data_IF_380437657150
#
_entry.id   IF_380437657150
#
_cell.length_a   1.000
_cell.length_b   1.000
_cell.length_c   1.000
_cell.angle_alpha   90.00
_cell.angle_beta   90.00
_cell.angle_gamma   90.00
#
_symmetry.space_group_name_H-M   'P 1'
#
loop_
_entity.id
_entity.type
_entity.pdbx_description
1 polymer ?
#
# COMPACT_ATOMS: atom_id res chain seq x y z
N UNK A 1 -32.25 -4.83 -13.28
CA UNK A 1 -32.00 -4.33 -12.33
C UNK A 1 -30.57 -3.96 -11.96
N UNK A 2 -29.81 -2.65 -12.43
CA UNK A 2 -28.52 -2.64 -12.43
C UNK A 2 -28.43 -2.10 -10.76
N UNK A 3 -27.57 -2.84 -10.22
CA UNK A 3 -27.44 -2.21 -8.47
C UNK A 3 -26.28 -1.23 -9.06
N UNK A 4 -27.13 0.29 -8.30
CA UNK A 4 -26.06 1.30 -8.22
C UNK A 4 -25.50 0.73 -7.07
N UNK A 5 -23.56 0.35 -7.64
CA UNK A 5 -22.81 0.27 -6.14
C UNK A 5 -22.84 1.74 -5.88
N UNK A 6 -23.44 2.27 -4.64
CA UNK A 6 -23.47 3.14 -4.06
C UNK A 6 -22.04 3.90 -4.27
N UNK A 7 -21.60 5.49 -4.51
CA UNK A 7 -20.54 5.87 -4.64
C UNK A 7 -19.92 6.14 -3.00
N UNK A 8 -20.62 5.45 -1.84
CA UNK A 8 -19.94 4.80 -0.56
C UNK A 8 -18.90 3.63 -1.00
N UNK A 9 -18.07 3.71 -2.04
CA UNK A 9 -16.78 2.83 -1.58
C UNK A 9 -16.74 3.06 0.18
N UNK A 10 -17.20 1.69 0.89
CA UNK A 10 -17.23 2.16 2.01
C UNK A 10 -15.80 2.54 2.80
N UNK A 11 -16.04 3.38 3.11
CA UNK A 11 -14.99 4.13 4.19
C UNK A 11 -14.27 3.06 5.42
N UNK A 12 -14.54 2.13 5.60
CA UNK A 12 -14.42 1.30 6.43
C UNK A 12 -13.53 0.09 5.67
N UNK A 13 -14.22 -0.18 4.46
CA UNK A 13 -13.30 -1.16 3.09
C UNK A 13 -11.74 0.15 3.13
N UNK A 14 -12.00 1.40 3.09
CA UNK A 14 -10.99 2.09 2.29
C UNK A 14 -9.84 1.97 3.08
N UNK A 15 -10.29 1.78 4.78
CA UNK A 15 -9.37 2.31 5.96
C UNK A 15 -8.60 0.92 5.93
N UNK A 16 -9.55 -0.61 6.10
CA UNK A 16 -8.87 -2.05 5.70
C UNK A 16 -7.78 -2.09 4.58
N UNK A 17 -8.08 -1.53 3.84
CA UNK A 17 -7.20 -1.57 2.03
C UNK A 17 -6.10 -0.79 2.87
N UNK A 18 -5.67 0.43 3.28
CA UNK A 18 -4.93 1.00 3.51
C UNK A 18 -4.02 0.27 5.03
N UNK A 19 -4.66 -0.20 5.88
CA UNK A 19 -4.29 -1.01 7.04
C UNK A 19 -3.68 -2.28 5.90
N UNK A 20 -4.15 -2.85 5.30
CA UNK A 20 -3.42 -3.97 4.61
C UNK A 20 -1.93 -3.45 3.67
N UNK A 21 -2.13 -2.42 3.21
CA UNK A 21 -0.83 -1.71 2.36
C UNK A 21 0.46 -1.68 3.71
N UNK A 22 -0.09 -1.05 4.57
CA UNK A 22 0.76 -0.43 5.77
C UNK A 22 1.53 -1.73 6.20
N UNK A 23 0.75 -3.10 6.68
CA UNK A 23 1.20 -4.29 6.96
C UNK A 23 1.97 -4.70 5.94
N UNK A 24 1.64 -4.82 4.25
CA UNK A 24 2.57 -5.25 3.06
C UNK A 24 3.82 -4.33 3.21
N UNK A 25 3.96 -2.95 3.36
CA UNK A 25 5.23 -2.56 3.69
C UNK A 25 5.87 -2.68 4.70
N UNK A 26 5.25 -3.12 6.05
CA UNK A 26 6.21 -3.78 6.66
C UNK A 26 6.78 -4.99 6.16
N UNK A 27 6.22 -5.82 6.03
CA UNK A 27 6.73 -7.21 5.30
C UNK A 27 7.62 -6.98 4.33
N UNK A 28 7.14 -6.19 3.56
CA UNK A 28 8.55 -5.78 2.18
C UNK A 28 9.70 -5.58 3.01
N UNK A 29 9.62 -4.33 4.12
CA UNK A 29 10.84 -3.95 4.70
C UNK A 29 11.67 -4.72 5.70
N UNK A 30 10.93 -5.89 5.90
CA UNK A 30 11.87 -7.11 6.84
C UNK A 30 12.10 -7.93 5.72
N UNK A 31 12.14 -8.11 4.98
CA UNK A 31 12.62 -8.78 3.69
C UNK A 31 13.70 -8.16 3.53
N UNK A 32 13.89 -7.40 3.55
CA UNK A 32 15.44 -6.98 3.29
C UNK A 32 16.38 -6.87 4.07
N UNK A 33 15.97 -7.27 5.34
CA UNK A 33 17.15 -7.89 6.13
C UNK A 33 17.14 -9.40 6.34
N UNK A 34 16.60 -10.51 5.20
CA UNK A 34 16.80 -11.44 5.04
C UNK A 34 17.42 -12.08 3.86
N UNK A 35 18.61 -11.42 3.71
CA UNK A 35 19.51 -11.82 2.60
C UNK A 35 20.14 -13.37 3.00
N UNK A 36 19.90 -14.28 2.10
CA UNK A 36 20.67 -15.32 2.11
C UNK A 36 22.06 -15.40 1.73
N UNK A 37 22.80 -15.62 2.94
CA UNK A 37 23.88 -15.58 3.02
C UNK A 37 25.05 -16.56 1.82
N UNK A 38 24.59 -17.34 0.82
CA UNK A 38 24.81 -17.88 0.17
C UNK A 38 24.96 -17.27 -1.06
N UNK A 39 24.19 -16.38 -1.57
CA UNK A 39 23.68 -15.61 -2.92
C UNK A 39 24.74 -14.62 -2.83
N UNK A 40 25.12 -14.41 -4.45
CA UNK A 40 26.11 -13.65 -4.67
C UNK A 40 25.42 -12.05 -4.73
N UNK A 41 26.76 -11.36 -3.98
CA UNK A 41 26.65 -9.87 -4.32
C UNK A 41 25.63 -9.08 -5.58
N UNK A 42 25.85 -9.73 -6.80
CA UNK A 42 25.26 -9.07 -7.59
C UNK A 42 23.20 -9.66 -7.76
N UNK A 43 23.03 -10.62 -6.91
CA UNK A 43 21.92 -11.60 -6.90
C UNK A 43 21.02 -10.42 -5.89
N UNK A 44 21.82 -10.26 -4.49
CA UNK A 44 21.58 -9.62 -3.47
C UNK A 44 21.18 -8.17 -3.66
N UNK A 45 21.74 -7.49 -4.84
CA UNK A 45 21.67 -5.65 -5.23
C UNK A 45 20.39 -6.16 -5.65
N UNK A 46 20.17 -7.05 -6.72
CA UNK A 46 18.89 -6.96 -7.76
C UNK A 46 17.98 -7.04 -6.78
N UNK A 47 18.12 -8.22 -5.89
CA UNK A 47 16.77 -8.41 -5.08
C UNK A 47 16.85 -6.91 -4.37
N UNK A 48 17.61 -6.28 -3.80
CA UNK A 48 17.52 -5.42 -2.54
C UNK A 48 16.52 -4.22 -3.78
N UNK A 49 17.07 -3.83 -5.20
CA UNK A 49 16.04 -3.45 -5.95
C UNK A 49 14.86 -3.29 -6.07
N UNK A 50 14.59 -4.67 -6.48
CA UNK A 50 13.21 -5.45 -6.13
C UNK A 50 12.50 -5.06 -5.21
N UNK A 51 12.99 -4.86 -4.01
CA UNK A 51 11.92 -5.19 -3.02
C UNK A 51 12.06 -3.24 -2.70
N UNK A 52 12.93 -2.48 -3.05
CA UNK A 52 12.95 -1.15 -3.27
C UNK A 52 11.97 -0.37 -3.88
N UNK A 53 11.61 -0.92 -5.22
CA UNK A 53 10.62 -0.57 -5.70
C UNK A 53 9.07 -0.96 -5.36
N UNK A 54 9.37 -2.39 -4.84
CA UNK A 54 8.20 -2.54 -4.06
C UNK A 54 7.37 -1.57 -2.44
N UNK A 55 8.56 -1.13 -1.95
CA UNK A 55 8.29 -0.42 -1.21
C UNK A 55 7.78 1.14 -1.81
N UNK A 56 8.39 1.65 -2.67
CA UNK A 56 7.92 2.63 -3.82
C UNK A 56 6.47 2.84 -3.64
N UNK A 57 5.93 1.81 -4.91
CA UNK A 57 4.79 1.08 -5.08
C UNK A 57 3.79 1.57 -3.93
N UNK A 58 3.85 0.82 -2.80
CA UNK A 58 3.03 0.63 -1.91
C UNK A 58 3.16 1.98 -1.16
N UNK A 59 3.75 2.64 -1.01
CA UNK A 59 4.16 4.10 -0.20
C UNK A 59 2.83 4.92 -1.42
N UNK A 60 3.04 5.34 -2.50
CA UNK A 60 2.36 5.65 -3.67
C UNK A 60 1.02 5.23 -3.52
N UNK A 61 0.66 4.02 -3.10
CA UNK A 61 -0.71 3.23 -3.22
C UNK A 61 -1.58 4.00 -1.56
N UNK A 62 -0.68 4.05 -0.34
CA UNK A 62 -1.24 4.03 0.25
C UNK A 62 -1.25 5.82 0.36
N UNK A 63 -0.24 7.14 -0.22
CA UNK A 63 -0.99 7.99 -0.02
C UNK A 63 -2.07 8.16 -1.61
N UNK A 64 -1.64 7.77 -2.43
CA UNK A 64 -3.65 8.18 -2.88
C UNK A 64 -4.22 7.62 -2.48
N UNK A 65 -4.42 6.30 -0.97
CA UNK A 65 -5.62 5.85 -0.56
C UNK A 65 -6.31 7.15 0.59
N UNK A 66 -4.71 7.88 0.89
CA UNK A 66 -5.22 8.79 2.33
C UNK A 66 -5.59 9.33 1.39
N UNK A 67 -5.19 10.44 0.69
CA UNK A 67 -5.95 11.57 -0.31
C UNK A 67 -7.46 11.28 -0.63
N UNK A 68 -7.43 10.04 -0.91
CA UNK A 68 -9.26 9.44 -1.11
C UNK A 68 -10.07 9.32 0.03
N UNK A 69 -9.37 8.85 1.01
CA UNK A 69 -10.16 8.82 2.34
C UNK A 69 -10.27 10.14 2.70
N UNK A 70 -9.21 11.37 2.81
CA UNK A 70 -9.29 13.02 3.61
C UNK A 70 -10.76 13.52 2.41
N UNK A 71 -10.38 13.38 1.04
CA UNK A 71 -11.49 13.90 0.24
C UNK A 71 -12.90 13.81 0.55
N UNK A 72 -13.14 12.40 0.97
CA UNK A 72 -14.37 11.60 1.25
C UNK A 72 -14.97 12.40 2.58
N UNK A 73 -14.10 12.74 3.90
CA UNK A 73 -14.56 13.06 4.84
C UNK A 73 -14.52 14.91 4.74
N UNK A 74 -14.03 15.35 4.20
CA UNK A 74 -14.26 16.40 4.27
C UNK A 74 -15.20 16.96 2.88
N UNK A 75 -16.05 15.95 2.47
CA UNK A 75 -17.46 16.11 1.38
C UNK A 75 -18.53 15.80 2.54
N UNK A 76 -18.32 14.54 3.72
CA UNK A 76 -19.59 14.86 4.36
C UNK A 76 -19.02 16.14 5.74
N UNK A 77 -18.16 16.58 6.15
CA UNK A 77 -18.40 17.57 6.69
C UNK A 77 -18.75 19.07 6.48
N UNK A 78 -18.56 18.94 5.08
CA UNK A 78 -19.07 19.89 4.17
C UNK A 78 -20.78 20.35 4.06
N UNK A 79 -21.38 18.93 4.04
CA UNK A 79 -22.71 19.12 3.83
C UNK A 79 -23.47 19.39 5.38
#
# INVERSE_FOLDING_TARGET
MTQLVSPQTDMASARAARDSLLLGLEAVGNLMFWSDPEQSPESTAANMRKLGQMIETVCVMVADLEVTIENQCNREAGQ
#
